data_IF_065982473766
#
_entry.id   IF_065982473766
#
_cell.length_a   1.000
_cell.length_b   1.000
_cell.length_c   1.000
_cell.angle_alpha   90.00
_cell.angle_beta   90.00
_cell.angle_gamma   90.00
#
_symmetry.space_group_name_H-M   'P 1'
#
loop_
_entity.id
_entity.type
_entity.pdbx_description
1 polymer ?
#
# COMPACT_ATOMS: atom_id res chain seq x y z
N UNK A 1 37.59 1.33 -7.76
CA UNK A 1 35.98 1.40 -8.45
C UNK A 1 34.92 1.16 -7.26
N UNK A 2 34.42 2.21 -6.68
CA UNK A 2 33.31 2.71 -5.52
C UNK A 2 32.18 2.88 -6.11
N UNK A 3 31.59 1.48 -6.48
CA UNK A 3 29.85 1.92 -6.71
C UNK A 3 28.81 2.33 -5.53
N UNK A 4 28.84 3.67 -5.98
CA UNK A 4 27.85 4.51 -4.62
C UNK A 4 27.14 3.44 -4.21
N UNK A 5 26.80 2.94 -2.85
CA UNK A 5 25.81 2.58 -1.81
C UNK A 5 23.82 3.90 -2.17
N UNK A 6 23.93 4.88 -2.80
CA UNK A 6 23.29 5.60 -2.19
C UNK A 6 21.96 5.68 -3.08
N UNK A 7 22.25 4.99 -4.40
CA UNK A 7 21.23 5.35 -5.51
C UNK A 7 20.18 5.00 -5.37
N UNK A 8 20.05 3.26 -5.46
CA UNK A 8 18.93 2.23 -5.20
C UNK A 8 18.18 2.30 -3.92
N UNK A 9 18.77 2.36 -2.49
CA UNK A 9 17.88 2.68 -1.25
C UNK A 9 16.98 4.11 -1.32
N UNK A 10 17.18 5.31 -1.95
CA UNK A 10 16.36 6.46 -1.85
C UNK A 10 15.67 6.16 -2.91
N UNK A 11 16.06 5.39 -4.16
CA UNK A 11 14.61 5.22 -4.93
C UNK A 11 13.69 4.67 -4.56
N UNK A 12 13.90 3.30 -3.84
CA UNK A 12 12.83 2.23 -3.39
C UNK A 12 12.03 3.07 -1.73
N UNK A 13 12.94 3.90 -1.25
CA UNK A 13 11.63 5.03 0.02
C UNK A 13 10.73 5.97 -0.83
N UNK A 14 11.16 6.64 -2.06
CA UNK A 14 10.32 7.19 -2.74
C UNK A 14 9.40 6.62 -3.03
N UNK A 15 9.55 5.43 -4.00
CA UNK A 15 8.36 4.67 -4.41
C UNK A 15 7.50 4.27 -3.60
N UNK A 16 7.76 3.87 -2.73
CA UNK A 16 6.95 3.09 -1.07
C UNK A 16 6.48 4.18 -0.89
N UNK A 17 6.63 5.53 -0.44
CA UNK A 17 6.22 6.84 -0.19
C UNK A 17 5.01 6.81 -1.12
N UNK A 18 5.05 7.14 -2.97
CA UNK A 18 4.39 7.05 -3.80
C UNK A 18 3.26 6.93 -3.91
N UNK A 19 3.61 4.83 -3.25
CA UNK A 19 2.42 4.00 -3.72
C UNK A 19 1.48 3.83 -2.64
N UNK A 20 1.69 4.78 -1.66
CA UNK A 20 0.40 4.94 -0.55
C UNK A 20 -0.21 6.71 -0.97
N UNK A 21 0.91 7.66 -1.62
CA UNK A 21 0.16 8.82 -1.69
C UNK A 21 -1.27 9.36 -2.01
N UNK A 22 -1.35 8.61 -3.21
CA UNK A 22 -2.67 8.70 -4.01
C UNK A 22 -3.84 7.88 -3.24
N UNK A 23 -3.94 7.24 -2.13
CA UNK A 23 -4.54 6.28 -1.82
C UNK A 23 -4.30 4.65 -2.60
N UNK A 24 -5.22 3.87 -2.94
CA UNK A 24 -4.87 2.60 -3.90
C UNK A 24 -4.64 3.17 -5.41
N UNK A 25 -4.62 4.22 -5.24
CA UNK A 25 -4.66 4.96 -7.32
C UNK A 25 -3.02 4.44 -7.48
N UNK A 26 -2.09 5.46 -6.67
CA UNK A 26 -0.57 5.28 -6.91
C UNK A 26 -0.27 3.61 -6.72
N UNK A 27 -0.60 2.65 -5.49
CA UNK A 27 -0.37 1.46 -5.59
C UNK A 27 -0.63 0.69 -6.61
N UNK A 28 -1.36 0.55 -7.50
CA UNK A 28 -1.78 0.01 -8.81
C UNK A 28 -0.67 0.79 -9.65
N UNK A 29 -0.10 2.24 -9.53
CA UNK A 29 0.64 2.68 -10.60
C UNK A 29 1.68 1.87 -10.45
N UNK A 30 2.43 1.88 -8.82
CA UNK A 30 3.81 1.49 -8.65
C UNK A 30 4.39 -0.02 -8.25
N UNK A 31 2.69 -1.05 -8.87
CA UNK A 31 2.69 -2.22 -9.20
C UNK A 31 3.73 -2.16 -10.10
N UNK A 32 3.23 -1.80 -10.92
CA UNK A 32 3.54 -2.04 -12.45
C UNK A 32 4.96 -1.15 -12.84
N UNK A 33 5.44 0.20 -12.08
CA UNK A 33 6.68 1.03 -12.14
C UNK A 33 7.66 0.77 -11.47
N UNK A 34 7.42 0.14 -10.24
CA UNK A 34 8.48 -0.42 -9.17
C UNK A 34 8.53 -2.16 -9.05
N UNK A 35 8.15 -2.44 -10.25
CA UNK A 35 8.20 -4.31 -10.24
C UNK A 35 9.14 -4.96 -10.19
N UNK A 36 10.22 -4.39 -10.40
CA UNK A 36 11.64 -5.04 -10.15
C UNK A 36 12.34 -4.70 -9.04
N UNK A 37 11.45 -4.14 -7.91
CA UNK A 37 12.09 -3.99 -6.56
C UNK A 37 11.11 -4.81 -5.62
N UNK A 38 10.90 -5.58 -5.14
CA UNK A 38 10.09 -6.83 -4.26
C UNK A 38 9.65 -6.10 -3.32
N UNK A 39 10.32 -4.89 -2.54
CA UNK A 39 9.85 -4.24 -1.57
C UNK A 39 8.70 -3.03 -1.77
N UNK A 40 9.17 -2.65 -3.14
CA UNK A 40 8.41 -1.35 -3.70
C UNK A 40 7.01 -1.70 -4.16
N UNK A 41 7.15 -3.50 -5.08
CA UNK A 41 5.81 -4.34 -5.06
C UNK A 41 5.06 -4.43 -4.26
N UNK A 42 5.59 -5.17 -3.36
CA UNK A 42 5.09 -5.53 -2.23
C UNK A 42 4.03 -4.19 -1.25
N UNK A 43 4.88 -3.41 -0.55
CA UNK A 43 3.99 -2.12 -0.56
C UNK A 43 3.24 -1.82 -1.37
N UNK A 44 3.15 -1.43 -2.81
CA UNK A 44 2.37 -1.26 -3.91
C UNK A 44 1.04 -2.22 -3.70
N UNK A 45 1.30 -3.62 -3.56
CA UNK A 45 0.11 -4.25 -3.58
C UNK A 45 -0.92 -3.79 -2.15
N UNK A 46 0.11 -3.95 -1.14
CA UNK A 46 -0.37 -3.62 0.36
C UNK A 46 -1.44 -2.39 -0.16
N UNK A 47 -0.68 -1.70 -0.65
CA UNK A 47 -2.01 0.12 -0.93
C UNK A 47 -2.88 -0.27 -1.35
N UNK A 48 -3.17 -1.34 -2.69
CA UNK A 48 -3.98 -1.41 -3.24
C UNK A 48 -5.22 -2.60 -2.21
N UNK A 49 -4.23 -3.85 -1.78
CA UNK A 49 -4.94 -4.83 -0.83
C UNK A 49 -6.09 -3.82 -0.06
N UNK A 50 -5.72 -3.28 0.86
CA UNK A 50 -5.70 -2.30 1.98
C UNK A 50 -6.99 -1.06 1.90
N UNK A 51 -6.21 -0.19 1.15
CA UNK A 51 -7.27 0.71 0.46
C UNK A 51 -7.64 0.71 -0.18
N UNK A 52 -8.05 0.15 -0.86
CA UNK A 52 -8.67 -0.33 -2.33
C UNK A 52 -9.68 -0.94 -2.02
N UNK A 53 -9.41 -2.04 -1.22
CA UNK A 53 -10.08 -2.96 -0.28
C UNK A 53 -11.23 -2.66 0.50
N UNK A 54 -11.07 -1.28 1.90
CA UNK A 54 -11.72 -0.46 2.35
C UNK A 54 -12.18 0.28 1.69
N UNK A 55 -11.85 1.03 0.57
CA UNK A 55 -12.68 2.08 -0.25
C UNK A 55 -13.89 1.34 -0.63
N UNK A 56 -13.90 0.48 -1.25
CA UNK A 56 -14.67 -0.72 -1.76
C UNK A 56 -15.95 -1.07 -1.27
N UNK A 57 -15.37 -1.31 0.13
CA UNK A 57 -16.20 -1.95 1.18
C UNK A 57 -16.66 -0.23 1.47
N UNK A 58 -16.65 0.45 1.71
CA UNK A 58 -17.08 1.89 2.60
C UNK A 58 -18.09 2.33 1.37
N UNK A 59 -17.80 2.15 -0.30
CA UNK A 59 -19.08 2.32 -1.31
C UNK A 59 -19.74 1.54 -1.06
N UNK A 60 -19.82 0.11 -0.94
CA UNK A 60 -21.08 -0.66 -1.28
C UNK A 60 -21.74 -0.85 0.15
N UNK A 61 -21.13 -0.27 1.26
CA UNK A 61 -21.74 -0.26 2.37
C UNK A 61 -22.70 0.86 2.78
N UNK A 62 -21.87 2.19 1.74
CA UNK A 62 -22.73 3.65 1.52
C UNK A 62 -23.84 3.47 0.76
N UNK A 63 -24.39 2.54 -0.51
CA UNK A 63 -25.17 2.56 -1.46
C UNK A 63 -26.89 1.82 -0.78
N UNK A 64 -26.15 0.56 0.50
CA UNK A 64 -27.00 0.77 1.38
C UNK A 64 -27.49 0.99 2.85
N UNK A 65 -26.62 1.46 3.58
CA UNK A 65 -26.98 1.94 5.10
C UNK A 65 -25.51 3.10 4.97
N UNK A 66 -26.27 3.87 4.68
CA UNK A 66 -25.80 5.42 4.29
C UNK A 66 -24.90 6.15 5.49
N UNK A 67 -24.96 5.87 6.82
CA UNK A 67 -24.17 6.59 7.81
C UNK A 67 -23.48 5.44 8.26
N UNK A 68 -22.90 4.55 7.97
CA UNK A 68 -21.85 3.01 7.97
C UNK A 68 -21.01 3.29 7.18
N UNK A 69 -20.94 3.66 6.07
CA UNK A 69 -19.73 3.19 5.12
C UNK A 69 -19.00 4.95 5.24
N UNK A 70 -19.47 5.99 6.09
CA UNK A 70 -18.77 6.84 6.12
C UNK A 70 -17.80 6.64 7.60
N UNK A 71 -18.15 5.83 8.54
CA UNK A 71 -17.62 5.37 8.97
C UNK A 71 -16.35 4.17 8.90
N UNK A 72 -16.70 3.28 7.95
CA UNK A 72 -15.65 2.38 7.41
C UNK A 72 -14.33 3.61 6.56
N UNK A 73 -14.83 4.50 5.90
CA UNK A 73 -13.79 5.40 5.61
C UNK A 73 -13.55 6.31 6.55
N UNK A 74 -13.40 6.43 7.67
CA UNK A 74 -12.65 6.59 8.15
C UNK A 74 -11.57 5.89 8.92
N UNK A 75 -12.28 4.63 8.86
CA UNK A 75 -11.00 3.34 9.51
C UNK A 75 -9.90 3.22 7.83
N UNK A 76 -10.51 3.15 6.85
CA UNK A 76 -9.40 3.83 5.83
C UNK A 76 -8.62 4.94 5.93
N UNK A 77 -8.69 5.87 6.28
CA UNK A 77 -7.92 7.15 6.93
C UNK A 77 -6.91 6.41 7.72
N UNK A 78 -7.49 6.29 8.81
CA UNK A 78 -6.72 5.82 9.35
C UNK A 78 -5.27 4.90 8.97
N UNK A 79 -5.70 3.90 8.40
CA UNK A 79 -5.14 2.68 7.54
C UNK A 79 -3.82 3.64 6.61
N UNK A 80 -4.55 5.01 6.37
CA UNK A 80 -3.52 5.33 5.05
C UNK A 80 -2.67 6.35 5.51
N UNK A 81 -3.11 6.87 6.70
CA UNK A 81 -2.06 7.83 7.84
C UNK A 81 -1.04 6.45 7.73
N UNK A 82 -1.15 5.80 8.59
CA UNK A 82 0.27 4.52 9.20
C UNK A 82 1.08 4.21 8.19
N UNK A 83 0.13 3.51 6.56
CA UNK A 83 1.49 3.22 5.88
C UNK A 83 1.98 4.96 5.46
N UNK A 84 1.58 5.93 5.20
CA UNK A 84 2.13 7.29 4.87
C UNK A 84 3.03 7.28 5.88
N UNK A 85 3.01 7.19 7.07
CA UNK A 85 4.07 7.43 8.49
C UNK A 85 5.08 6.19 8.24
N UNK A 86 4.82 5.04 8.17
CA UNK A 86 5.39 4.15 7.96
C UNK A 86 6.38 3.89 6.51
N UNK A 87 5.74 4.51 5.63
CA UNK A 87 6.86 4.56 3.63
C UNK A 87 7.82 5.99 4.38
N UNK A 88 7.46 6.99 5.17
CA UNK A 88 8.34 8.08 5.54
C UNK A 88 9.19 7.38 6.47
N UNK A 89 9.19 6.79 7.08
CA UNK A 89 9.78 5.94 8.19
C UNK A 89 10.71 4.57 7.64
N UNK A 90 10.34 4.36 6.30
CA UNK A 90 11.17 3.33 5.47
C UNK A 90 12.22 2.60 5.36
N UNK A 91 12.90 1.60 5.77
CA UNK A 91 14.04 1.51 5.25
C UNK A 91 14.40 0.23 5.23
N UNK A 92 13.48 -0.77 4.14
CA UNK A 92 13.56 -1.43 3.54
C UNK A 92 12.33 -2.59 4.27
N UNK A 93 11.69 -3.27 3.72
CA UNK A 93 10.96 -4.52 3.79
C UNK A 93 9.13 -4.33 3.53
N UNK A 94 8.62 -5.13 4.29
CA UNK A 94 7.17 -4.84 4.23
C UNK A 94 6.34 -3.66 4.99
N UNK A 95 5.49 -3.09 4.74
CA UNK A 95 4.97 -2.07 5.72
C UNK A 95 3.38 -3.01 6.02
N UNK A 96 3.26 -4.02 6.83
CA UNK A 96 1.99 -5.04 7.21
C UNK A 96 1.20 -3.76 7.76
N UNK A 97 -0.33 -4.04 7.61
CA UNK A 97 -1.59 -3.43 8.26
C UNK A 97 -1.29 -3.91 9.65
N UNK A 98 -1.45 -3.44 10.45
CA UNK A 98 -1.48 -3.67 11.93
C UNK A 98 -2.88 -4.16 12.13
N UNK A 99 -2.99 -5.21 13.00
CA UNK A 99 -4.06 -5.89 13.56
C UNK A 99 -5.01 -6.84 12.30
N UNK A 100 -4.52 -6.72 10.80
CA UNK A 100 -5.19 -7.06 9.80
C UNK A 100 -4.34 -7.96 9.16
N UNK A 101 -2.88 -7.96 9.35
CA UNK A 101 -1.18 -8.67 8.81
C UNK A 101 -1.70 -9.79 8.57
N UNK A 102 -2.01 -10.81 8.95
CA UNK A 102 -2.78 -12.04 8.93
C UNK A 102 -3.41 -12.50 7.58
N UNK A 103 -4.45 -11.80 7.55
CA UNK A 103 -5.40 -11.40 6.48
C UNK A 103 -4.72 -10.76 4.88
N UNK A 104 -4.08 -9.78 5.15
CA UNK A 104 -3.55 -8.86 4.49
C UNK A 104 -2.14 -9.36 3.72
N UNK A 105 -1.96 -9.45 4.28
CA UNK A 105 -0.13 -10.25 3.82
C UNK A 105 -1.16 -11.30 2.61
N UNK A 106 -1.56 -12.74 3.19
CA UNK A 106 -1.80 -13.53 1.67
C UNK A 106 -2.19 -12.83 1.02
N UNK A 107 -2.96 -11.59 0.59
CA UNK A 107 -3.81 -11.39 -0.38
C UNK A 107 -2.60 -10.54 -1.52
N UNK A 108 -2.04 -9.77 -0.18
CA UNK A 108 -1.00 -8.72 -1.09
C UNK A 108 0.33 -9.71 -1.46
N UNK A 109 0.66 -10.97 -1.22
CA UNK A 109 1.76 -11.71 -1.56
C UNK A 109 1.03 -12.23 -3.12
N UNK A 110 -0.34 -12.47 -2.71
CA UNK A 110 -0.76 -13.11 -4.47
C UNK A 110 -0.77 -11.75 -5.26
N UNK A 111 -1.31 -10.79 -4.76
CA UNK A 111 -1.16 -9.63 -5.69
C UNK A 111 0.49 -9.33 -6.41
N UNK A 112 1.11 -9.23 -5.71
CA UNK A 112 2.19 -8.91 -6.03
C UNK A 112 3.19 -10.08 -7.19
N UNK A 113 2.96 -11.32 -6.74
CA UNK A 113 3.31 -12.10 -7.51
C UNK A 113 2.16 -12.58 -8.54
N UNK A 114 1.58 -11.99 -8.50
CA UNK A 114 0.55 -11.80 -10.19
C UNK A 114 1.18 -10.85 -10.94
N UNK A 115 1.95 -9.59 -10.73
CA UNK A 115 2.43 -8.94 -11.17
C UNK A 115 4.19 -9.68 -12.47
N UNK A 116 4.64 -9.73 -13.47
CA UNK A 116 5.33 -10.34 -13.73
C UNK A 116 5.89 -8.96 -14.20
#
# INVERSE_FOLDING_TARGET
MGGQPGTAASNSKTNVILAYLLWWVTGIIFLFVGKNDPDVKWNAAQSVVVLGGLWLIASIVSIVLLPLGGLIYLVGVVYWIIFLVGAFNYRGGHIAAPGIAQFTNQLTDGLANAVK
#
